data_IF_995081552408
#
_entry.id   IF_995081552408
#
_cell.length_a   1.000
_cell.length_b   1.000
_cell.length_c   1.000
_cell.angle_alpha   90.00
_cell.angle_beta   90.00
_cell.angle_gamma   90.00
#
_symmetry.space_group_name_H-M   'P 1'
#
loop_
_entity.id
_entity.type
_entity.pdbx_description
1 polymer ?
#
# COMPACT_ATOMS: atom_id res chain seq x y z
N UNK A 1 -21.28 -19.29 -11.51
CA UNK A 1 -20.39 -18.07 -11.99
C UNK A 1 -19.05 -17.73 -11.55
N UNK A 2 -18.11 -18.10 -12.43
CA UNK A 2 -16.33 -18.21 -12.19
C UNK A 2 -16.36 -16.84 -11.33
N UNK A 3 -15.93 -17.05 -10.57
CA UNK A 3 -15.24 -15.65 -9.71
C UNK A 3 -13.71 -15.32 -10.33
N UNK A 4 -13.60 -15.00 -11.34
CA UNK A 4 -12.57 -14.28 -12.10
C UNK A 4 -11.51 -13.26 -11.04
N UNK A 5 -10.30 -13.84 -10.63
CA UNK A 5 -9.59 -12.92 -9.71
C UNK A 5 -8.93 -11.79 -11.26
N UNK A 6 -9.21 -10.57 -10.38
CA UNK A 6 -8.57 -10.02 -11.21
C UNK A 6 -7.00 -9.61 -11.25
N UNK A 7 -6.51 -9.36 -12.59
CA UNK A 7 -5.10 -8.93 -12.69
C UNK A 7 -4.74 -7.75 -12.04
N UNK A 8 -3.60 -7.35 -11.67
CA UNK A 8 -2.85 -6.30 -11.99
C UNK A 8 -1.83 -5.71 -12.64
N UNK A 9 -2.33 -4.33 -13.38
CA UNK A 9 -1.41 -3.39 -14.22
C UNK A 9 -0.58 -2.91 -13.29
N UNK A 10 0.42 -2.77 -13.40
CA UNK A 10 1.29 -1.86 -12.98
C UNK A 10 2.07 -0.56 -14.25
N UNK A 11 2.14 0.62 -13.80
CA UNK A 11 2.40 1.59 -14.70
C UNK A 11 3.19 2.39 -13.82
N UNK A 12 3.88 3.77 -13.90
CA UNK A 12 4.79 4.37 -13.20
C UNK A 12 4.36 5.83 -13.46
N UNK A 13 4.35 6.20 -12.52
CA UNK A 13 3.81 7.84 -12.15
C UNK A 13 5.31 8.78 -12.08
N UNK A 14 6.09 9.01 -12.69
CA UNK A 14 7.01 10.10 -12.46
C UNK A 14 6.88 11.69 -12.38
N UNK A 15 5.87 12.14 -12.24
CA UNK A 15 5.37 13.85 -12.76
C UNK A 15 6.11 14.27 -11.02
N UNK A 16 5.98 13.47 -10.06
CA UNK A 16 7.27 13.83 -8.75
C UNK A 16 8.35 13.72 -8.46
N UNK A 17 9.23 14.84 -7.95
CA UNK A 17 10.77 14.52 -7.68
C UNK A 17 10.71 13.83 -6.62
N UNK A 18 9.55 14.35 -5.48
CA UNK A 18 9.87 14.54 -4.11
C UNK A 18 8.31 13.42 -3.58
N UNK A 19 8.72 12.91 -2.66
CA UNK A 19 7.15 12.21 -1.99
C UNK A 19 6.70 12.64 -0.43
N UNK A 20 5.72 12.93 0.33
CA UNK A 20 5.45 13.16 1.27
C UNK A 20 5.91 12.06 2.09
N UNK A 21 6.54 13.23 3.60
CA UNK A 21 7.60 11.91 4.83
C UNK A 21 5.89 10.95 5.24
N UNK A 22 6.28 9.75 5.07
CA UNK A 22 5.50 8.65 6.16
C UNK A 22 5.34 9.39 7.97
N UNK A 23 4.15 8.81 7.87
CA UNK A 23 3.98 8.97 9.59
C UNK A 23 4.62 7.51 10.22
N UNK A 24 5.41 8.05 11.60
CA UNK A 24 6.24 6.80 12.07
C UNK A 24 5.23 6.79 13.29
N UNK A 25 5.14 5.54 13.90
CA UNK A 25 4.93 5.21 15.37
C UNK A 25 6.14 4.40 15.69
N UNK A 26 6.47 4.49 17.11
CA UNK A 26 7.22 4.44 17.82
C UNK A 26 6.30 3.53 19.26
N UNK A 27 7.15 2.35 19.85
CA UNK A 27 6.61 1.75 21.09
C UNK A 27 7.15 0.93 21.57
N UNK A 28 7.93 1.17 22.79
CA UNK A 28 8.66 0.89 23.89
C UNK A 28 7.95 0.17 25.28
N UNK A 29 8.41 -0.39 25.60
CA UNK A 29 8.42 -0.79 27.38
C UNK A 29 9.02 0.03 28.47
N UNK A 30 9.74 1.30 27.82
CA UNK A 30 10.49 1.92 28.57
C UNK A 30 10.65 3.18 28.61
N UNK A 31 10.44 4.33 29.07
CA UNK A 31 10.71 5.63 28.77
C UNK A 31 11.75 5.99 27.67
N UNK A 32 11.51 7.03 26.63
CA UNK A 32 12.44 7.06 25.65
C UNK A 32 11.75 8.38 24.57
N UNK A 33 12.69 9.44 24.34
CA UNK A 33 12.78 10.39 23.33
C UNK A 33 13.13 10.09 22.27
N UNK A 34 12.53 10.76 21.12
CA UNK A 34 13.28 10.49 19.78
C UNK A 34 13.40 12.32 19.23
N UNK A 35 14.18 12.57 18.80
CA UNK A 35 14.71 13.49 17.83
C UNK A 35 14.84 13.64 17.02
N UNK A 36 14.20 14.25 15.70
CA UNK A 36 14.52 14.37 14.32
C UNK A 36 15.07 15.20 13.81
N UNK A 37 15.71 15.48 12.90
CA UNK A 37 16.94 15.87 12.86
C UNK A 37 17.14 16.02 10.89
N UNK A 38 17.18 17.50 10.01
CA UNK A 38 17.71 17.46 9.15
C UNK A 38 18.49 17.99 8.72
N UNK A 39 19.13 17.42 7.52
CA UNK A 39 20.28 17.75 6.64
C UNK A 39 21.68 17.79 7.60
N UNK A 40 22.48 17.76 7.08
CA UNK A 40 24.29 17.70 6.99
C UNK A 40 24.46 18.88 8.56
N UNK A 41 23.87 19.92 8.64
CA UNK A 41 24.03 20.84 9.97
C UNK A 41 23.25 20.56 10.98
N UNK A 42 22.26 19.10 10.69
CA UNK A 42 21.43 18.51 12.28
C UNK A 42 20.25 19.65 12.41
N UNK A 43 19.93 20.31 11.68
CA UNK A 43 18.41 21.08 11.84
C UNK A 43 17.92 20.24 12.53
N UNK A 44 16.94 20.59 13.71
CA UNK A 44 15.74 20.15 14.47
C UNK A 44 14.85 20.36 13.53
N UNK A 45 13.94 18.73 12.96
CA UNK A 45 12.31 19.11 12.37
C UNK A 45 11.72 19.73 12.76
N UNK A 46 10.49 20.17 12.24
CA UNK A 46 9.38 21.03 12.69
C UNK A 46 8.56 19.54 13.68
N UNK A 47 8.17 20.59 15.03
CA UNK A 47 7.57 19.99 15.90
C UNK A 47 6.03 18.99 15.28
N UNK A 48 5.98 17.93 15.04
CA UNK A 48 5.16 16.95 14.55
C UNK A 48 4.29 15.86 15.88
N UNK A 49 5.12 15.85 16.74
CA UNK A 49 5.84 15.13 17.93
C UNK A 49 4.09 14.98 18.70
N UNK A 50 3.67 13.61 18.92
CA UNK A 50 2.64 13.21 19.81
C UNK A 50 3.59 11.95 20.51
N UNK A 51 2.62 11.85 21.88
CA UNK A 51 3.34 11.03 22.97
C UNK A 51 2.58 10.87 23.60
N UNK A 52 2.34 9.77 24.12
CA UNK A 52 1.48 9.22 25.24
C UNK A 52 2.14 7.66 25.90
N UNK A 53 1.26 7.57 27.20
CA UNK A 53 1.55 6.95 28.24
C UNK A 53 0.60 5.65 28.42
N UNK A 54 0.67 4.87 28.47
CA UNK A 54 -0.72 3.62 28.38
C UNK A 54 0.01 2.27 29.60
N UNK A 55 0.04 2.59 30.64
CA UNK A 55 0.57 1.13 31.82
C UNK A 55 -0.49 0.36 31.39
N UNK A 56 -1.34 -0.01 30.89
CA UNK A 56 -2.28 -1.23 30.22
C UNK A 56 -1.52 -2.06 29.20
N UNK A 57 -0.84 -1.59 28.55
CA UNK A 57 0.03 -2.11 26.97
C UNK A 57 0.82 -2.56 27.62
N UNK A 58 1.31 -3.63 26.78
CA UNK A 58 2.38 -4.57 26.94
C UNK A 58 3.83 -3.44 26.11
N UNK A 59 3.54 -2.53 25.59
CA UNK A 59 4.54 -1.07 25.57
C UNK A 59 4.05 0.01 25.47
N UNK A 60 3.86 0.13 26.91
CA UNK A 60 3.06 1.46 27.38
C UNK A 60 3.79 2.75 27.16
N UNK A 61 5.21 2.89 26.61
CA UNK A 61 5.76 4.02 25.92
C UNK A 61 5.11 4.05 24.54
N UNK A 62 5.20 5.52 23.94
CA UNK A 62 3.80 5.66 22.17
C UNK A 62 4.63 7.12 22.67
N UNK A 63 5.12 7.01 21.10
CA UNK A 63 5.83 7.91 20.50
C UNK A 63 5.51 8.46 19.08
N UNK A 64 4.72 9.19 18.31
CA UNK A 64 4.64 9.45 16.86
C UNK A 64 4.79 10.49 16.27
N UNK A 65 5.38 10.45 14.93
CA UNK A 65 5.71 11.71 14.56
C UNK A 65 5.15 11.63 13.04
N UNK A 66 3.90 12.38 13.09
CA UNK A 66 3.00 12.90 12.07
C UNK A 66 3.40 14.18 11.32
N UNK A 67 3.90 14.67 10.25
CA UNK A 67 4.28 15.88 9.56
C UNK A 67 3.20 16.16 8.49
N UNK A 68 2.20 15.37 8.58
CA UNK A 68 0.80 15.18 7.85
C UNK A 68 1.03 16.15 6.21
N UNK A 69 1.95 15.48 6.04
CA UNK A 69 2.28 16.19 4.07
C UNK A 69 2.80 17.28 4.31
N UNK A 70 3.23 18.00 5.36
CA UNK A 70 4.12 19.20 5.43
C UNK A 70 5.81 18.96 4.51
N UNK A 71 6.13 17.83 5.03
CA UNK A 71 7.36 17.30 4.91
C UNK A 71 7.66 16.57 3.49
N UNK A 72 8.35 16.89 2.65
CA UNK A 72 8.46 16.19 1.51
C UNK A 72 9.91 15.65 1.19
N UNK A 73 10.56 14.35 1.19
CA UNK A 73 11.59 13.82 0.95
C UNK A 73 11.81 13.99 -0.85
N UNK A 74 12.98 14.24 -0.57
CA UNK A 74 13.80 13.64 -1.72
C UNK A 74 15.13 12.75 -1.57
N UNK A 75 15.29 12.04 -3.14
CA UNK A 75 16.40 11.26 -2.78
C UNK A 75 17.67 11.54 -2.68
N UNK A 76 18.38 13.15 -2.12
CA UNK A 76 18.81 13.03 -1.85
C UNK A 76 18.24 14.41 -0.26
N UNK A 77 17.77 14.09 0.11
CA UNK A 77 17.21 14.77 1.76
C UNK A 77 17.60 13.73 2.87
N UNK A 78 18.60 14.15 3.47
CA UNK A 78 18.91 13.60 4.45
C UNK A 78 17.87 13.68 6.04
N UNK A 79 17.01 12.70 6.47
CA UNK A 79 16.46 12.93 7.61
C UNK A 79 16.49 12.14 8.27
N UNK A 80 17.10 12.09 9.84
CA UNK A 80 17.03 10.93 10.45
C UNK A 80 16.62 10.85 12.32
N UNK A 81 16.11 10.12 12.72
CA UNK A 81 15.55 9.92 14.40
C UNK A 81 16.48 9.90 14.78
N UNK A 82 17.05 10.00 15.79
CA UNK A 82 17.54 9.33 17.00
C UNK A 82 17.03 9.29 17.90
N UNK A 83 17.28 8.11 18.91
CA UNK A 83 16.35 7.41 19.92
C UNK A 83 17.11 7.47 20.89
N UNK A 84 16.75 8.10 22.32
CA UNK A 84 17.18 8.04 23.71
C UNK A 84 16.22 7.08 24.82
N UNK A 85 17.13 6.21 25.31
CA UNK A 85 15.95 5.39 26.24
C UNK A 85 16.54 6.60 27.85
N UNK A 86 15.37 7.04 28.16
CA UNK A 86 15.31 7.86 29.46
C UNK A 86 14.48 6.90 30.63
N UNK A 87 14.98 5.66 30.86
CA UNK A 87 14.86 4.81 32.24
C UNK A 87 16.56 4.25 32.54
N UNK A 88 16.52 4.20 33.97
CA UNK A 88 17.96 4.14 34.53
C UNK A 88 17.82 2.50 34.72
N UNK A 89 16.44 1.78 34.49
CA UNK A 89 16.72 0.26 34.54
C UNK A 89 17.11 0.08 33.39
N UNK A 90 17.38 0.36 32.36
CA UNK A 90 17.46 -0.26 30.98
C UNK A 90 18.52 -0.77 30.63
N UNK A 91 18.98 -1.72 30.68
CA UNK A 91 20.20 -2.40 30.19
C UNK A 91 20.43 -2.90 28.91
N UNK A 92 21.35 -2.14 27.65
CA UNK A 92 21.77 -2.56 26.77
C UNK A 92 21.72 -3.88 26.16
N UNK A 93 22.61 -4.50 27.71
CA UNK A 93 23.54 -6.02 27.07
C UNK A 93 22.07 -6.92 27.39
N UNK A 94 21.20 -6.82 28.25
CA UNK A 94 19.81 -7.72 28.79
C UNK A 94 18.59 -6.74 28.23
N UNK A 95 18.36 -6.88 26.69
CA UNK A 95 17.28 -6.27 26.53
C UNK A 95 15.96 -7.50 26.60
N UNK A 96 15.44 -7.41 26.93
CA UNK A 96 13.93 -8.36 27.47
C UNK A 96 12.97 -8.04 25.99
N UNK A 97 12.93 -6.92 25.30
CA UNK A 97 11.72 -6.31 24.73
C UNK A 97 12.47 -5.40 23.31
N UNK A 98 12.55 -5.63 21.65
CA UNK A 98 12.77 -4.70 21.22
C UNK A 98 11.88 -3.95 20.91
N UNK A 99 12.10 -2.27 20.95
CA UNK A 99 11.39 -1.21 20.42
C UNK A 99 10.66 -1.52 18.75
N UNK A 100 9.30 -1.57 19.15
CA UNK A 100 8.37 -1.82 17.75
C UNK A 100 8.41 0.11 16.80
N UNK A 101 8.70 -0.54 15.82
CA UNK A 101 8.48 0.96 14.86
C UNK A 101 7.62 0.83 13.47
N UNK A 102 6.58 1.29 13.37
CA UNK A 102 5.71 1.47 12.18
C UNK A 102 5.42 2.70 11.32
N UNK A 103 5.40 2.26 10.10
CA UNK A 103 5.76 3.06 9.19
C UNK A 103 4.60 3.64 8.33
N UNK A 104 3.88 4.43 8.14
CA UNK A 104 2.11 4.24 7.29
C UNK A 104 2.92 5.97 6.50
N UNK A 105 1.75 5.53 5.54
CA UNK A 105 1.31 6.68 4.25
C UNK A 105 0.66 7.79 4.89
N UNK A 106 0.51 9.26 4.81
CA UNK A 106 0.02 10.31 5.16
C UNK A 106 -1.17 10.51 5.19
N UNK A 107 -1.74 9.50 4.14
CA UNK A 107 -3.15 9.08 4.18
C UNK A 107 -3.73 8.25 4.40
N UNK A 108 -3.09 7.47 5.67
CA UNK A 108 -3.52 6.42 6.64
C UNK A 108 -4.50 7.24 8.12
N UNK A 109 -4.92 6.14 8.73
CA UNK A 109 -6.10 5.91 8.45
C UNK A 109 -7.01 6.25 7.17
N UNK A 110 -7.45 5.24 5.53
CA UNK A 110 -8.24 6.19 4.80
C UNK A 110 -9.71 6.22 5.46
N UNK A 111 -9.96 7.45 5.41
CA UNK A 111 -10.95 8.67 6.00
C UNK A 111 -12.22 7.54 6.04
N UNK A 112 -12.53 6.66 4.59
CA UNK A 112 -14.06 6.28 4.25
C UNK A 112 -14.06 4.78 4.21
N UNK A 113 -13.07 3.77 3.86
CA UNK A 113 -12.76 2.64 3.66
C UNK A 113 -11.76 2.18 3.80
N UNK A 114 -11.58 1.04 4.92
CA UNK A 114 -10.61 0.23 4.64
C UNK A 114 -10.13 -0.80 3.59
N UNK A 115 -8.79 -0.49 2.35
CA UNK A 115 -8.83 -1.77 1.40
C UNK A 115 -8.87 -2.57 2.03
N UNK A 116 -9.04 -4.47 1.47
CA UNK A 116 -8.79 -5.37 1.89
C UNK A 116 -7.50 -5.24 2.31
N UNK A 117 -6.25 -5.18 1.61
CA UNK A 117 -4.87 -5.45 1.53
C UNK A 117 -4.32 -4.41 2.68
N UNK A 118 -4.67 -4.13 3.50
CA UNK A 118 -4.18 -2.79 4.95
C UNK A 118 -3.83 -3.21 5.81
N UNK A 119 -4.59 -4.29 6.58
CA UNK A 119 -3.55 -5.21 7.24
C UNK A 119 -2.23 -6.04 7.16
N UNK A 120 -1.89 -6.60 5.47
CA UNK A 120 -0.81 -6.79 4.92
C UNK A 120 0.59 -5.61 5.03
N UNK A 121 -0.28 -4.28 4.47
CA UNK A 121 0.60 -3.15 4.60
C UNK A 121 1.04 -2.42 6.00
N UNK A 122 0.15 -2.78 7.10
CA UNK A 122 0.36 -2.41 8.15
C UNK A 122 1.90 -3.85 8.89
N UNK A 123 1.37 -4.91 8.26
CA UNK A 123 2.42 -5.84 9.26
C UNK A 123 3.92 -5.37 8.07
N UNK A 124 3.93 -5.35 7.19
CA UNK A 124 5.21 -5.70 6.40
C UNK A 124 5.58 -4.30 6.08
N UNK A 125 5.07 -2.82 6.75
CA UNK A 125 5.98 -1.38 7.50
C UNK A 125 5.92 -1.71 9.07
N UNK A 126 6.03 -2.77 9.81
CA UNK A 126 6.18 -2.79 11.31
C UNK A 126 7.78 -3.48 11.65
N UNK A 127 8.77 -2.83 11.87
CA UNK A 127 9.40 -3.16 12.28
C UNK A 127 10.37 -3.29 13.92
N UNK A 128 10.93 -4.19 14.56
CA UNK A 128 11.45 -4.99 15.64
C UNK A 128 12.72 -4.35 15.58
N UNK A 129 13.26 -2.96 16.23
CA UNK A 129 14.53 -2.37 16.29
C UNK A 129 15.11 -2.96 18.13
N UNK A 130 16.15 -3.61 17.77
CA UNK A 130 17.13 -4.22 18.46
C UNK A 130 17.76 -3.22 19.19
N UNK A 131 18.99 -3.45 20.56
CA UNK A 131 20.03 -2.87 20.70
C UNK A 131 21.45 -3.95 20.55
N UNK A 132 22.04 -3.43 20.48
CA UNK A 132 23.40 -3.94 20.01
C UNK A 132 24.94 -3.90 20.48
N UNK A 133 25.60 -4.18 21.06
CA UNK A 133 27.53 -3.59 21.54
C UNK A 133 27.58 -2.57 20.85
N UNK A 134 26.94 -1.38 20.52
CA UNK A 134 27.79 -0.34 20.08
C UNK A 134 26.25 0.20 19.47
N UNK A 135 26.26 1.45 18.43
CA UNK A 135 25.23 2.51 18.15
C UNK A 135 25.16 1.46 16.68
N UNK A 136 23.54 1.39 17.18
CA UNK A 136 22.58 0.91 15.58
C UNK A 136 21.89 2.17 14.93
N UNK A 137 22.77 1.73 13.64
CA UNK A 137 22.24 2.46 12.66
C UNK A 137 20.84 1.78 11.58
N UNK A 138 19.66 2.00 11.55
CA UNK A 138 19.09 1.41 10.81
C UNK A 138 18.20 2.30 9.96
N UNK A 139 18.70 2.09 8.53
CA UNK A 139 18.15 2.78 7.46
C UNK A 139 16.81 2.53 6.56
N UNK A 140 16.34 3.28 7.42
CA UNK A 140 14.90 3.15 6.96
C UNK A 140 14.53 3.84 5.50
N UNK A 141 14.66 2.50 4.29
CA UNK A 141 14.21 3.21 2.78
C UNK A 141 12.87 3.10 2.72
N UNK A 142 12.10 3.84 1.93
CA UNK A 142 10.45 3.43 1.16
C UNK A 142 10.26 4.39 0.12
N UNK A 143 9.11 3.64 -0.30
CA UNK A 143 9.03 4.07 -1.78
C UNK A 143 6.94 4.51 -1.44
N UNK A 144 6.77 5.09 -2.22
CA UNK A 144 4.97 4.72 -2.42
C UNK A 144 4.94 4.51 -3.38
N UNK A 145 3.28 3.30 -2.94
CA UNK A 145 2.69 3.30 -3.86
C UNK A 145 1.02 3.46 -4.21
N UNK A 146 0.22 3.71 -5.37
CA UNK A 146 -1.17 3.92 -5.52
C UNK A 146 -1.80 2.65 -5.87
N UNK A 147 -2.71 2.00 -5.59
CA UNK A 147 -3.77 1.62 -5.84
C UNK A 147 -4.96 1.73 -6.38
N UNK A 148 -5.15 1.22 -7.76
CA UNK A 148 -6.86 1.65 -8.16
C UNK A 148 -7.27 0.57 -8.02
N UNK A 149 -8.20 0.04 -7.02
CA UNK A 149 -9.29 -0.66 -6.98
C UNK A 149 -10.62 -0.51 -7.80
N UNK A 150 -10.75 -1.58 -8.35
CA UNK A 150 -12.16 -1.77 -8.65
C UNK A 150 -13.66 -1.30 -7.77
N UNK A 151 -14.35 -0.60 -8.07
CA UNK A 151 -15.65 -0.33 -7.13
C UNK A 151 -16.63 -1.62 -6.99
N UNK A 152 -16.50 -2.50 -7.75
CA UNK A 152 -17.39 -3.50 -7.50
C UNK A 152 -18.76 -3.22 -8.30
N UNK A 153 -18.84 -2.26 -8.98
CA UNK A 153 -20.18 -1.70 -9.32
C UNK A 153 -20.91 -2.88 -10.50
N UNK A 154 -22.17 -2.63 -10.34
CA UNK A 154 -22.65 -3.71 -11.46
C UNK A 154 -22.30 -3.29 -13.10
N UNK A 155 -22.15 -1.44 -13.38
CA UNK A 155 -21.41 -1.37 -14.81
C UNK A 155 -19.92 -1.55 -14.88
N UNK A 156 -19.20 -1.34 -13.86
CA UNK A 156 -17.63 -2.05 -14.12
C UNK A 156 -17.54 -3.35 -14.61
N UNK A 157 -18.35 -4.52 -13.63
CA UNK A 157 -18.56 -5.76 -13.88
C UNK A 157 -19.09 -5.85 -15.16
N UNK A 158 -19.90 -5.43 -15.90
CA UNK A 158 -20.19 -4.86 -17.24
C UNK A 158 -19.52 -4.55 -18.63
N UNK A 159 -17.94 -3.79 -17.89
CA UNK A 159 -17.07 -3.50 -18.45
C UNK A 159 -17.59 -1.77 -19.20
N UNK A 160 -18.71 -1.27 -18.46
CA UNK A 160 -18.90 -0.22 -19.05
C UNK A 160 -18.31 1.34 -18.14
N UNK A 161 -17.12 1.78 -18.22
CA UNK A 161 -16.72 2.80 -17.68
C UNK A 161 -16.41 2.76 -16.42
N UNK A 162 -14.98 1.58 -16.28
CA UNK A 162 -14.95 1.30 -14.22
C UNK A 162 -14.36 2.46 -13.50
N UNK A 163 -15.32 2.79 -12.67
CA UNK A 163 -14.58 3.50 -11.19
C UNK A 163 -13.71 3.18 -10.61
N UNK A 164 -12.85 3.49 -10.59
CA UNK A 164 -12.01 3.42 -9.51
C UNK A 164 -11.90 3.89 -8.07
N UNK A 165 -11.26 2.73 -7.27
CA UNK A 165 -11.14 3.48 -5.40
C UNK A 165 -9.55 3.68 -5.36
N UNK A 166 -9.20 4.90 -5.17
CA UNK A 166 -7.75 4.99 -4.49
C UNK A 166 -7.09 4.91 -3.12
N UNK A 167 -6.15 4.49 -3.22
CA UNK A 167 -5.34 4.17 -2.33
C UNK A 167 -4.05 4.33 -2.42
N UNK A 168 -3.35 5.72 -1.34
CA UNK A 168 -2.10 5.12 -1.32
C UNK A 168 -1.40 4.79 0.15
N UNK A 169 -0.39 3.95 -0.48
CA UNK A 169 0.46 3.11 1.01
C UNK A 169 1.96 3.53 0.34
N UNK A 170 2.85 2.91 1.65
CA UNK A 170 4.29 3.25 1.10
C UNK A 170 4.68 1.39 1.23
N UNK A 171 5.45 0.82 0.78
CA UNK A 171 6.51 0.16 0.86
C UNK A 171 7.60 0.21 1.60
N UNK A 172 8.06 -0.11 2.43
CA UNK A 172 9.96 0.07 3.09
C UNK A 172 10.96 -1.06 3.42
N UNK A 173 11.59 -1.20 3.34
CA UNK A 173 12.84 -2.07 4.00
C UNK A 173 13.57 -1.03 4.78
N UNK A 174 14.11 -2.16 6.34
CA UNK A 174 14.95 -1.66 6.85
C UNK A 174 16.17 -2.67 7.16
N UNK A 175 17.30 -1.79 7.12
CA UNK A 175 18.67 -2.09 7.17
C UNK A 175 19.07 -1.66 8.13
N UNK A 176 19.62 -2.76 9.33
CA UNK A 176 20.52 -2.86 10.55
C UNK A 176 22.22 -2.82 10.33
N UNK A 177 22.72 -1.61 10.47
CA UNK A 177 24.08 -1.31 10.01
C UNK A 177 24.94 -0.80 11.97
N UNK A 178 25.80 -2.17 12.72
CA UNK A 178 26.03 -1.66 13.93
C UNK A 178 27.37 -1.27 13.51
N UNK A 179 27.63 -0.15 14.20
CA UNK A 179 28.94 1.03 14.63
C UNK A 179 29.72 0.77 15.81
N UNK A 180 30.83 0.53 16.09
CA UNK A 180 31.45 0.57 17.01
C UNK A 180 31.95 1.53 17.75
N UNK A 181 31.12 2.70 17.75
CA UNK A 181 31.74 3.63 18.37
C UNK A 181 30.81 4.53 19.96
N UNK A 182 31.13 4.85 20.51
CA UNK A 182 30.69 5.40 21.78
C UNK A 182 29.60 6.32 21.61
N UNK A 183 28.26 6.62 21.48
CA UNK A 183 27.19 7.61 21.98
C UNK A 183 27.18 7.61 23.30
N UNK A 184 26.55 8.85 23.47
CA UNK A 184 25.94 9.39 24.60
C UNK A 184 25.61 8.51 25.51
N UNK A 185 25.21 8.99 26.63
CA UNK A 185 24.38 7.74 27.73
C UNK A 185 23.29 8.07 26.97
N UNK A 186 21.92 6.63 27.39
CA UNK A 186 20.80 6.88 26.55
C UNK A 186 20.54 6.50 25.37
N UNK A 187 21.39 6.48 24.34
CA UNK A 187 21.61 6.29 22.97
C UNK A 187 21.27 4.99 22.86
N UNK A 188 20.06 5.39 21.95
CA UNK A 188 19.30 3.78 21.91
C UNK A 188 19.73 3.00 19.84
N UNK A 189 19.69 4.16 19.63
CA UNK A 189 19.46 4.11 17.72
C UNK A 189 19.33 5.02 17.02
N UNK A 190 19.89 5.08 16.03
CA UNK A 190 19.80 6.33 14.76
C UNK A 190 18.94 5.43 13.67
N UNK A 191 17.86 6.14 13.20
CA UNK A 191 16.95 5.87 11.86
C UNK A 191 17.04 6.81 11.19
N UNK A 192 18.27 6.76 10.18
CA UNK A 192 18.13 7.12 8.78
C UNK A 192 16.85 7.19 8.23
N UNK A 193 16.04 8.11 7.50
CA UNK A 193 14.75 7.77 6.86
C UNK A 193 15.19 8.43 4.93
N UNK A 194 15.15 7.92 4.42
CA UNK A 194 15.57 8.03 2.72
C UNK A 194 14.17 7.30 1.97
N UNK A 195 14.31 8.14 0.59
CA UNK A 195 13.20 7.66 -0.55
C UNK A 195 14.15 7.03 -1.55
N UNK A 196 13.55 5.55 -1.50
CA UNK A 196 14.34 4.74 -2.58
C UNK A 196 13.96 5.48 -4.04
N UNK A 197 12.98 5.54 -4.30
CA UNK A 197 13.17 6.28 -5.77
C UNK A 197 11.18 7.31 -5.26
N UNK A 198 11.55 8.62 -6.35
CA UNK A 198 10.57 9.45 -5.94
C UNK A 198 9.27 9.23 -7.72
N UNK A 199 10.11 7.90 -7.55
CA UNK A 199 8.29 7.47 -9.11
C UNK A 199 7.50 6.71 -7.88
N UNK A 200 6.07 6.85 -8.32
CA UNK A 200 4.84 6.15 -7.78
C UNK A 200 4.80 5.40 -8.48
N UNK A 201 4.54 4.23 -7.66
CA UNK A 201 4.15 3.09 -8.35
C UNK A 201 2.39 2.53 -8.90
N UNK A 202 1.50 2.26 -10.05
CA UNK A 202 0.83 2.29 -10.09
C UNK A 202 -0.38 1.34 -10.10
N UNK A 203 -0.61 0.57 -9.32
CA UNK A 203 -1.25 -0.87 -9.61
C UNK A 203 -2.66 -0.56 -9.93
N UNK A 204 -2.81 -0.72 -10.86
CA UNK A 204 -4.37 -0.93 -11.15
C UNK A 204 -5.10 -2.00 -11.66
N UNK A 205 -6.34 -2.79 -10.89
CA UNK A 205 -7.06 -3.53 -10.72
C UNK A 205 -7.40 -4.12 -12.66
N UNK A 206 -7.70 -5.03 -13.09
CA UNK A 206 -7.80 -4.90 -14.64
C UNK A 206 -8.81 -6.45 -14.61
N UNK A 207 -9.60 -6.54 -14.82
CA UNK A 207 -10.20 -7.93 -15.17
C UNK A 207 -10.11 -8.11 -16.69
N UNK A 208 -9.58 -9.32 -16.69
CA UNK A 208 -9.02 -9.72 -18.23
C UNK A 208 -10.62 -10.31 -18.90
N UNK A 209 -11.60 -10.48 -18.01
CA UNK A 209 -13.03 -10.89 -18.58
C UNK A 209 -13.80 -9.55 -18.23
N UNK A 210 -14.71 -9.60 -19.52
CA UNK A 210 -16.28 -8.23 -18.96
C UNK A 210 -17.31 -9.25 -19.53
N UNK A 211 -18.69 -9.28 -18.80
CA UNK A 211 -19.63 -10.13 -19.16
C UNK A 211 -20.16 -9.87 -20.64
N UNK A 212 -20.31 -8.66 -21.26
CA UNK A 212 -20.11 -8.08 -22.28
C UNK A 212 -19.04 -9.10 -23.66
N UNK A 213 -17.74 -8.79 -22.91
CA UNK A 213 -16.85 -9.59 -24.14
C UNK A 213 -17.14 -11.17 -24.01
N UNK A 214 -17.76 -11.74 -23.18
CA UNK A 214 -18.25 -13.25 -23.28
C UNK A 214 -19.50 -13.50 -24.16
N UNK A 215 -20.38 -12.50 -23.60
CA UNK A 215 -21.60 -12.52 -24.51
C UNK A 215 -21.63 -12.43 -26.38
N UNK A 216 -20.68 -11.20 -26.02
CA UNK A 216 -19.52 -10.83 -27.60
C UNK A 216 -19.59 -12.07 -28.58
N UNK A 217 -18.02 -12.79 -27.46
CA UNK A 217 -17.68 -14.08 -28.17
C UNK A 217 -18.94 -15.34 -28.62
N UNK A 218 -19.77 -15.12 -27.42
CA UNK A 218 -21.16 -16.17 -28.14
C UNK A 218 -21.40 -15.66 -29.08
N UNK A 219 -22.03 -14.64 -29.29
CA UNK A 219 -22.95 -14.15 -30.18
C UNK A 219 -21.94 -14.03 -32.04
N UNK A 220 -20.84 -13.23 -31.55
CA UNK A 220 -19.88 -14.12 -32.89
C UNK A 220 -19.45 -14.85 -33.32
N UNK A 221 -19.60 -16.28 -32.11
CA UNK A 221 -19.48 -17.56 -32.22
C UNK A 221 -21.00 -18.43 -33.35
N UNK A 222 -22.04 -17.76 -32.65
CA UNK A 222 -23.52 -18.12 -32.95
C UNK A 222 -23.57 -17.67 -34.78
N UNK A 223 -23.04 -16.42 -34.87
CA UNK A 223 -22.88 -15.15 -35.78
C UNK A 223 -22.52 -15.86 -37.29
N UNK A 224 -20.83 -16.15 -36.81
CA UNK A 224 -20.27 -17.18 -38.01
C UNK A 224 -20.75 -18.84 -38.20
N UNK A 225 -21.74 -19.16 -37.31
CA UNK A 225 -22.15 -20.73 -37.00
C UNK A 225 -23.22 -20.55 -38.10
N UNK A 226 -24.16 -19.62 -37.93
CA UNK A 226 -25.58 -19.28 -38.95
C UNK A 226 -25.15 -18.98 -40.25
N UNK A 227 -23.89 -17.82 -40.18
CA UNK A 227 -23.58 -17.82 -41.87
C UNK A 227 -23.04 -18.74 -42.47
N UNK A 228 -22.12 -19.50 -42.20
CA UNK A 228 -21.98 -20.56 -42.50
C UNK A 228 -23.04 -21.34 -43.06
N UNK A 229 -23.84 -21.78 -41.87
CA UNK A 229 -25.14 -22.94 -42.21
C UNK A 229 -25.97 -21.76 -43.54
N UNK A 230 -26.14 -20.75 -43.58
CA UNK A 230 -26.76 -20.12 -44.40
C UNK A 230 -25.60 -20.17 -46.18
N UNK A 231 -24.48 -20.09 -46.00
CA UNK A 231 -23.61 -20.28 -47.01
C UNK A 231 -23.69 -21.58 -47.84
N UNK A 232 -23.80 -22.49 -46.76
CA UNK A 232 -23.63 -24.16 -47.50
C UNK A 232 -25.36 -24.64 -48.19
N UNK A 233 -25.84 -24.07 -47.31
CA UNK A 233 -27.53 -24.45 -47.63
C UNK A 233 -28.29 -23.82 -48.24
N UNK A 234 -27.98 -22.82 -48.31
CA UNK A 234 -28.77 -21.82 -48.99
C UNK A 234 -30.06 -21.18 -47.91
N UNK A 235 -30.88 -20.12 -48.44
CA UNK A 235 -31.96 -19.34 -47.34
C UNK A 235 -32.94 -19.91 -47.58
N UNK A 236 -33.08 -21.02 -48.62
CA UNK A 236 -34.48 -22.22 -48.48
C UNK A 236 -34.38 -22.88 -47.34
N UNK A 237 -32.59 -23.25 -46.53
CA UNK A 237 -33.48 -24.24 -45.50
C UNK A 237 -33.46 -23.57 -43.81
N UNK A 238 -32.81 -22.23 -43.74
CA UNK A 238 -33.15 -21.10 -42.84
C UNK A 238 -34.67 -20.67 -42.48
N UNK A 239 -35.22 -20.29 -43.79
CA UNK A 239 -36.73 -19.74 -43.49
C UNK A 239 -37.32 -20.67 -42.48
N UNK A 240 -37.55 -21.80 -42.50
CA UNK A 240 -38.51 -22.36 -41.43
C UNK A 240 -37.89 -22.22 -39.37
N UNK A 241 -36.31 -22.12 -39.84
CA UNK A 241 -35.95 -21.82 -38.08
C UNK A 241 -36.54 -20.44 -37.82
N UNK A 242 -36.09 -19.35 -38.59
CA UNK A 242 -36.44 -18.13 -38.59
C UNK A 242 -38.08 -17.48 -38.03
N UNK A 243 -38.63 -18.16 -38.84
CA UNK A 243 -39.81 -17.99 -38.61
C UNK A 243 -40.68 -18.64 -36.89
N UNK A 244 -39.96 -19.74 -36.48
CA UNK A 244 -40.10 -19.97 -35.54
C UNK A 244 -39.40 -19.35 -34.51
N UNK A 245 -38.77 -18.80 -34.50
CA UNK A 245 -37.84 -18.31 -33.41
C UNK A 245 -38.34 -16.41 -33.65
N UNK A 246 -39.07 -15.85 -34.38
CA UNK A 246 -39.23 -14.63 -34.18
C UNK A 246 -40.77 -14.65 -34.16
N UNK A 247 -41.44 -15.71 -33.86
CA UNK A 247 -43.17 -15.33 -33.95
C UNK A 247 -43.44 -15.50 -32.43
N UNK A 248 -43.86 -14.10 -31.93
CA UNK A 248 -44.31 -13.42 -30.55
C UNK A 248 -45.19 -14.16 -29.65
N UNK A 249 -45.98 -15.28 -30.65
CA UNK A 249 -47.73 -15.81 -30.14
C UNK A 249 -46.48 -17.19 -29.99
N UNK A 250 -46.52 -17.74 -28.64
CA UNK A 250 -46.46 -18.84 -28.17
C UNK A 250 -48.26 -19.27 -28.14
N UNK A 251 -48.78 -19.41 -29.46
CA UNK A 251 -50.04 -20.09 -29.43
C UNK A 251 -49.87 -21.53 -29.83
N UNK A 252 -49.92 -22.51 -28.32
CA UNK A 252 -51.11 -23.56 -28.19
C UNK A 252 -50.76 -24.41 -29.05
N UNK A 253 -49.81 -26.28 -29.13
CA UNK A 253 -50.23 -27.06 -28.47
C UNK A 253 -49.65 -27.82 -27.65
#
# INVERSE_FOLDING_TARGET
MVREEPGIKISYDTSSKTQPMPNFYFYFDKNFTIYCYFGIDGDECPDYYDYAYNESSYYPYYYSYEPKGQVSLSTSSDYFFEIYVDDDTFDSYNQSTPMYMQAIDIEYPYENKKPKFIDTIEVSNSYYLTQSNGTNLYFFEFYRLRREELDGSFFSLLGFNPTYEKYNYIESDLQLVVYNFVNGYGFYAKVPVTLKTPITEVEKEQRTRTILEVLANIAALYGVTLSTYVLLFGERATRPLLEKFMDPDGSKV
#
